data_IF_333354214120
#
_entry.id   IF_333354214120
#
_cell.length_a   1.000
_cell.length_b   1.000
_cell.length_c   1.000
_cell.angle_alpha   90.00
_cell.angle_beta   90.00
_cell.angle_gamma   90.00
#
_symmetry.space_group_name_H-M   'P 1'
#
loop_
_entity.id
_entity.type
_entity.pdbx_description
1 polymer ?
#
# COMPACT_ATOMS: atom_id res chain seq x y z
N UNK A 1 -12.61 11.15 17.86
CA UNK A 1 -13.79 10.78 18.61
C UNK A 1 -14.88 10.38 17.94
N UNK A 2 -15.41 10.21 16.58
CA UNK A 2 -15.84 9.44 15.92
C UNK A 2 -15.87 8.17 15.85
N UNK A 3 -14.68 7.48 16.26
CA UNK A 3 -14.10 6.17 16.49
C UNK A 3 -15.09 5.88 17.90
N UNK A 4 -14.46 6.55 18.83
CA UNK A 4 -15.28 6.19 20.12
C UNK A 4 -16.56 6.20 20.21
N UNK A 5 -17.29 7.10 19.33
CA UNK A 5 -18.49 7.14 19.68
C UNK A 5 -19.36 5.85 18.69
N UNK A 6 -18.56 5.65 17.64
CA UNK A 6 -19.04 4.29 16.86
C UNK A 6 -18.89 3.06 17.30
N UNK A 7 -17.97 3.04 18.29
CA UNK A 7 -17.38 1.28 18.91
C UNK A 7 -18.69 1.41 19.75
N UNK A 8 -18.66 2.16 20.43
CA UNK A 8 -19.69 2.71 21.97
C UNK A 8 -21.60 2.10 21.41
N UNK A 9 -22.06 3.34 20.31
CA UNK A 9 -23.08 2.38 19.70
C UNK A 9 -23.82 1.16 19.31
N UNK A 10 -21.87 0.51 18.48
CA UNK A 10 -22.24 -0.61 18.12
C UNK A 10 -22.28 -1.99 19.23
N UNK A 11 -21.59 -1.22 20.69
CA UNK A 11 -21.62 -2.12 21.35
C UNK A 11 -22.54 -1.94 22.39
N UNK A 12 -23.72 -0.73 22.69
CA UNK A 12 -24.55 -0.98 23.40
C UNK A 12 -25.91 -1.51 22.57
N UNK A 13 -25.80 -1.76 21.01
CA UNK A 13 -26.52 -1.91 20.17
C UNK A 13 -26.65 -3.91 19.96
N UNK A 14 -25.36 -4.23 20.32
CA UNK A 14 -24.94 -5.65 20.44
C UNK A 14 -25.31 -6.37 21.76
N UNK A 15 -25.44 -5.47 22.56
CA UNK A 15 -26.01 -5.75 24.40
C UNK A 15 -27.31 -6.03 24.45
N UNK A 16 -27.91 -5.52 23.42
CA UNK A 16 -29.57 -5.13 23.48
C UNK A 16 -30.33 -6.31 22.39
N UNK A 17 -29.07 -6.81 21.82
CA UNK A 17 -29.75 -8.27 20.77
C UNK A 17 -29.65 -9.50 21.58
N UNK A 18 -31.30 -10.08 21.16
CA UNK A 18 -31.06 -11.75 21.69
C UNK A 18 -29.67 -12.48 21.62
N UNK A 19 -29.33 -13.53 22.00
CA UNK A 19 -28.53 -14.73 22.05
C UNK A 19 -28.54 -15.21 20.54
N UNK A 20 -29.82 -15.36 20.24
CA UNK A 20 -29.34 -16.06 19.03
C UNK A 20 -29.37 -15.17 17.51
N UNK A 21 -29.27 -13.82 18.03
CA UNK A 21 -29.06 -12.91 16.33
C UNK A 21 -27.56 -11.99 16.29
N UNK A 22 -27.30 -12.09 18.09
CA UNK A 22 -26.04 -11.72 18.49
C UNK A 22 -24.90 -12.58 17.68
N UNK A 23 -23.84 -12.18 16.94
CA UNK A 23 -22.85 -12.96 16.96
C UNK A 23 -21.81 -12.05 17.21
N UNK A 24 -21.10 -12.27 18.39
CA UNK A 24 -20.26 -11.66 18.85
C UNK A 24 -18.91 -11.12 17.76
N UNK A 25 -18.58 -12.61 17.36
CA UNK A 25 -17.22 -12.34 16.15
C UNK A 25 -17.61 -10.74 15.13
N UNK A 26 -19.12 -10.76 14.52
CA UNK A 26 -19.00 -9.72 13.84
C UNK A 26 -19.29 -8.73 14.23
N UNK A 27 -20.12 -8.42 15.65
CA UNK A 27 -19.86 -7.25 16.28
C UNK A 27 -18.29 -6.79 16.78
N UNK A 28 -17.21 -7.57 17.00
CA UNK A 28 -15.75 -7.11 17.56
C UNK A 28 -15.38 -6.41 16.50
N UNK A 29 -15.72 -7.58 14.63
CA UNK A 29 -15.01 -6.88 13.43
C UNK A 29 -15.54 -5.44 13.23
N UNK A 30 -17.06 -4.92 13.39
CA UNK A 30 -17.82 -4.22 13.08
C UNK A 30 -16.92 -2.91 14.49
N UNK A 31 -16.60 -3.57 15.16
CA UNK A 31 -16.12 -2.23 16.28
C UNK A 31 -14.40 -1.87 16.01
N UNK A 32 -14.07 -2.68 14.71
CA UNK A 32 -12.78 -2.55 14.94
C UNK A 32 -12.39 -2.30 13.40
N UNK A 33 -12.79 -3.16 12.35
CA UNK A 33 -12.29 -2.93 11.05
C UNK A 33 -13.28 -2.24 10.24
N UNK A 34 -14.38 -1.81 10.68
CA UNK A 34 -15.37 -1.21 9.85
C UNK A 34 -15.57 0.16 10.50
N UNK A 35 -15.66 0.47 11.15
CA UNK A 35 -14.78 1.52 12.17
C UNK A 35 -14.04 2.59 11.52
N UNK A 36 -12.98 1.50 11.47
CA UNK A 36 -11.93 2.17 10.75
C UNK A 36 -11.94 2.75 10.06
N UNK A 37 -12.32 1.85 8.81
CA UNK A 37 -12.25 2.22 7.31
C UNK A 37 -13.49 3.65 7.65
N UNK A 38 -14.92 3.56 8.22
CA UNK A 38 -15.23 4.84 8.49
C UNK A 38 -14.50 6.01 8.46
N UNK A 39 -13.24 6.01 9.37
CA UNK A 39 -12.73 7.18 10.16
C UNK A 39 -11.78 7.47 8.81
N UNK A 40 -11.18 6.65 8.45
CA UNK A 40 -9.83 7.07 7.38
C UNK A 40 -10.89 7.48 6.23
N UNK A 41 -11.90 7.06 5.78
CA UNK A 41 -12.74 7.64 4.80
C UNK A 41 -12.98 8.83 4.96
N UNK A 42 -13.28 9.61 5.93
CA UNK A 42 -13.98 10.72 6.34
C UNK A 42 -12.73 11.84 6.30
N UNK A 43 -11.77 11.25 6.46
CA UNK A 43 -10.24 11.65 6.85
C UNK A 43 -10.02 12.20 5.07
N UNK A 44 -9.90 10.94 4.43
CA UNK A 44 -9.63 11.34 2.58
C UNK A 44 -10.92 12.11 1.98
N UNK A 45 -11.79 11.75 2.53
CA UNK A 45 -12.80 12.90 1.93
C UNK A 45 -12.51 14.32 2.16
N UNK A 46 -11.96 15.06 3.36
CA UNK A 46 -11.73 16.44 3.63
C UNK A 46 -10.42 16.66 3.22
N UNK A 47 -9.46 15.42 2.94
CA UNK A 47 -8.16 16.01 2.23
C UNK A 47 -8.45 16.20 1.18
N UNK A 48 -9.05 14.99 -0.10
CA UNK A 48 -9.60 15.31 -1.30
C UNK A 48 -9.72 16.58 -1.78
N UNK A 49 -10.69 17.39 -0.95
CA UNK A 49 -11.45 18.84 -1.66
C UNK A 49 -10.53 19.52 -0.90
N UNK A 50 -9.95 19.84 0.32
CA UNK A 50 -8.73 20.45 0.33
C UNK A 50 -7.37 20.57 -0.81
N UNK A 51 -6.92 19.53 -0.55
CA UNK A 51 -5.99 19.07 -1.98
C UNK A 51 -6.09 20.00 -3.17
N UNK A 52 -7.77 19.82 -3.81
CA UNK A 52 -7.95 20.50 -5.01
C UNK A 52 -7.89 22.08 -4.70
N UNK A 53 -8.10 22.80 -3.48
CA UNK A 53 -8.19 23.84 -3.00
C UNK A 53 -6.48 24.80 -3.15
N UNK A 54 -5.71 23.90 -2.29
CA UNK A 54 -4.52 23.90 -2.46
C UNK A 54 -3.60 23.82 -3.77
N UNK A 55 -3.95 23.08 -4.38
CA UNK A 55 -3.26 22.96 -5.53
C UNK A 55 -3.99 23.79 -6.56
N UNK A 56 -5.14 24.47 -6.36
CA UNK A 56 -5.54 25.40 -7.43
C UNK A 56 -4.85 26.88 -6.77
N UNK A 57 -4.38 27.02 -5.55
CA UNK A 57 -3.98 28.38 -5.06
C UNK A 57 -2.40 28.34 -5.42
N UNK A 58 -2.05 27.32 -4.92
CA UNK A 58 -0.19 27.26 -5.14
C UNK A 58 -0.10 27.27 -6.78
N UNK A 59 -0.83 26.74 -7.71
CA UNK A 59 -0.88 27.12 -9.11
C UNK A 59 -0.92 28.81 -9.47
N UNK A 60 -1.70 29.19 -8.81
CA UNK A 60 -2.22 30.76 -9.32
C UNK A 60 -0.85 31.65 -8.08
N UNK A 61 -0.48 30.94 -7.43
CA UNK A 61 0.91 31.87 -6.47
C UNK A 61 2.15 31.48 -7.55
N UNK A 62 2.30 30.23 -8.68
CA UNK A 62 3.43 29.78 -8.95
C UNK A 62 3.64 30.64 -10.07
N UNK A 63 2.19 30.79 -10.82
CA UNK A 63 1.87 31.36 -11.91
C UNK A 63 2.75 32.75 -12.04
N UNK A 64 1.92 33.30 -10.74
CA UNK A 64 2.41 34.67 -10.97
C UNK A 64 3.66 35.50 -10.63
N UNK A 65 4.92 34.23 -10.16
CA UNK A 65 5.72 34.36 -10.05
C UNK A 65 6.99 34.17 -10.86
N UNK A 66 6.48 33.17 -11.86
CA UNK A 66 7.36 32.67 -12.83
C UNK A 66 6.64 32.45 -14.05
N UNK A 67 5.49 32.58 -14.13
CA UNK A 67 4.91 33.00 -15.51
C UNK A 67 4.59 31.78 -16.34
N UNK A 68 5.33 31.81 -17.66
CA UNK A 68 5.06 30.04 -18.11
C UNK A 68 5.76 29.27 -17.36
N UNK A 69 6.67 29.33 -16.93
CA UNK A 69 7.70 27.98 -16.18
C UNK A 69 7.11 27.56 -14.86
N UNK A 70 5.87 27.81 -14.55
CA UNK A 70 4.79 27.33 -13.88
C UNK A 70 4.02 26.18 -14.35
N UNK A 71 4.26 25.60 -15.72
CA UNK A 71 3.75 24.81 -16.33
C UNK A 71 4.58 23.47 -16.41
N UNK A 72 6.00 23.55 -15.92
CA UNK A 72 6.96 22.55 -15.91
C UNK A 72 6.71 21.57 -14.83
N UNK A 73 6.24 21.99 -13.28
CA UNK A 73 6.20 20.91 -12.52
C UNK A 73 4.76 20.25 -13.11
N UNK A 74 3.99 20.70 -13.69
CA UNK A 74 3.10 19.64 -14.43
C UNK A 74 3.67 18.57 -15.49
N UNK A 75 4.51 19.21 -16.01
CA UNK A 75 5.22 18.35 -17.18
C UNK A 75 5.77 16.97 -16.31
N UNK A 76 6.81 17.14 -15.54
CA UNK A 76 7.24 16.24 -14.41
C UNK A 76 6.27 15.82 -13.67
N UNK A 77 4.89 15.63 -13.14
CA UNK A 77 4.04 15.42 -12.66
C UNK A 77 3.21 14.55 -13.76
N UNK A 78 3.47 14.47 -14.98
CA UNK A 78 2.80 13.81 -16.10
C UNK A 78 3.84 12.63 -16.11
N UNK A 79 5.16 13.02 -16.73
CA UNK A 79 6.21 11.99 -16.71
C UNK A 79 6.57 10.84 -15.28
N UNK A 80 5.89 11.54 -13.71
CA UNK A 80 6.19 10.56 -13.14
C UNK A 80 5.39 9.47 -12.86
N UNK A 81 4.20 10.22 -13.77
CA UNK A 81 2.88 9.71 -12.96
C UNK A 81 2.62 8.45 -14.36
N UNK A 82 3.10 8.77 -15.59
CA UNK A 82 3.37 7.56 -16.20
C UNK A 82 4.41 6.24 -15.83
N UNK A 83 5.08 6.47 -15.66
CA UNK A 83 6.23 5.67 -14.88
C UNK A 83 5.60 4.84 -13.81
N UNK A 84 5.11 5.49 -12.41
CA UNK A 84 4.56 4.92 -11.64
C UNK A 84 3.15 4.26 -12.23
N UNK A 85 2.59 4.50 -13.33
CA UNK A 85 1.75 3.82 -13.47
C UNK A 85 1.80 2.31 -14.46
N UNK A 86 2.81 2.79 -14.87
CA UNK A 86 3.77 1.30 -15.52
C UNK A 86 4.26 0.56 -14.38
N UNK A 87 4.88 0.74 -13.47
CA UNK A 87 5.31 0.18 -12.29
C UNK A 87 3.84 -0.48 -11.40
N UNK A 88 3.17 0.25 -11.35
CA UNK A 88 1.91 -0.06 -10.68
C UNK A 88 1.38 -1.66 -11.71
N UNK A 89 0.90 -1.11 -12.49
CA UNK A 89 0.41 -2.52 -13.47
C UNK A 89 1.49 -3.63 -13.44
N UNK A 90 2.38 -3.83 -13.60
CA UNK A 90 3.43 -4.70 -13.29
C UNK A 90 3.75 -5.57 -11.93
N UNK A 91 3.66 -4.81 -10.51
CA UNK A 91 3.66 -4.75 -9.45
C UNK A 91 2.29 -6.19 -8.72
N UNK A 92 1.48 -5.74 -9.80
CA UNK A 92 0.02 -6.61 -9.77
C UNK A 92 0.42 -8.15 -9.79
N UNK A 93 0.68 -8.32 -11.14
CA UNK A 93 0.95 -9.87 -11.41
C UNK A 93 2.43 -10.29 -10.62
N UNK A 94 3.86 -9.86 -10.24
CA UNK A 94 4.65 -10.17 -9.46
C UNK A 94 4.26 -10.36 -8.21
N UNK A 95 3.73 -9.46 -7.33
CA UNK A 95 2.98 -9.78 -6.08
C UNK A 95 1.91 -10.77 -6.06
N UNK A 96 1.52 -11.61 -7.19
CA UNK A 96 0.32 -12.71 -6.98
C UNK A 96 1.73 -13.97 -7.36
N UNK A 97 2.64 -13.88 -8.15
CA UNK A 97 3.97 -14.89 -8.27
C UNK A 97 3.93 -15.25 -6.70
N UNK A 98 4.65 -13.85 -6.03
CA UNK A 98 4.91 -14.06 -4.60
C UNK A 98 4.00 -14.58 -3.57
N UNK A 99 2.57 -14.22 -3.72
CA UNK A 99 1.82 -14.52 -3.19
C UNK A 99 1.55 -16.11 -3.23
N UNK A 100 2.04 -16.40 -4.03
CA UNK A 100 1.48 -17.61 -4.62
C UNK A 100 2.46 -19.02 -4.21
N UNK A 101 3.79 -18.36 -4.53
CA UNK A 101 5.27 -19.19 -4.08
C UNK A 101 5.14 -19.59 -2.04
N UNK A 102 4.45 -17.91 -1.89
CA UNK A 102 4.16 -18.27 0.26
C UNK A 102 2.93 -18.73 0.40
N UNK A 103 1.86 -19.34 -0.81
CA UNK A 103 0.96 -20.32 -0.34
C UNK A 103 1.59 -21.70 -0.54
N UNK A 104 2.03 -21.55 -1.31
CA UNK A 104 3.03 -23.07 -1.21
C UNK A 104 3.20 -23.77 -0.36
N UNK A 105 4.60 -22.65 -0.20
CA UNK A 105 5.16 -22.97 1.47
C UNK A 105 4.26 -22.68 2.59
N UNK A 106 3.17 -22.31 2.26
CA UNK A 106 2.77 -22.72 3.95
C UNK A 106 1.60 -23.87 3.79
N UNK A 107 1.35 -24.19 2.86
CA UNK A 107 0.31 -25.02 2.36
C UNK A 107 1.08 -26.64 2.50
N UNK A 108 2.32 -26.49 1.91
CA UNK A 108 3.34 -27.58 2.57
C UNK A 108 3.50 -27.74 3.63
N UNK A 109 4.16 -26.56 4.82
CA UNK A 109 4.25 -26.59 6.24
C UNK A 109 3.19 -26.99 6.99
N UNK A 110 2.00 -26.79 6.21
CA UNK A 110 0.69 -27.39 7.52
C UNK A 110 0.10 -28.88 7.07
N UNK A 111 0.94 -29.08 5.77
CA UNK A 111 0.85 -30.90 5.10
C UNK A 111 2.03 -31.38 6.20
N UNK A 112 2.95 -30.96 6.54
CA UNK A 112 4.19 -31.50 7.24
C UNK A 112 3.83 -31.72 8.74
N UNK A 113 3.39 -30.01 9.12
CA UNK A 113 2.67 -30.18 10.66
C UNK A 113 1.81 -31.39 11.41
N UNK A 114 0.86 -31.41 10.15
CA UNK A 114 -0.32 -32.38 10.35
C UNK A 114 0.02 -33.69 10.55
N UNK A 115 1.62 -34.31 9.97
CA UNK A 115 1.64 -35.52 9.79
C UNK A 115 2.86 -35.78 10.38
N UNK A 116 3.55 -34.88 11.73
CA UNK A 116 5.02 -34.71 11.96
C UNK A 116 5.43 -36.25 12.70
N UNK A 117 4.33 -36.88 13.33
CA UNK A 117 4.41 -38.13 14.17
C UNK A 117 5.19 -38.98 13.13
N UNK A 118 4.44 -38.86 11.97
CA UNK A 118 4.56 -40.02 10.91
C UNK A 118 6.10 -39.69 10.45
N UNK A 119 6.11 -38.71 9.88
CA UNK A 119 7.59 -38.13 8.97
C UNK A 119 8.25 -38.97 10.17
N UNK A 120 8.36 -38.36 11.63
CA UNK A 120 9.70 -38.43 12.80
C UNK A 120 10.02 -40.21 12.70
N UNK A 121 8.72 -41.36 12.50
CA UNK A 121 8.90 -42.42 12.58
C UNK A 121 9.42 -42.94 11.51
N UNK A 122 9.74 -42.73 10.27
CA UNK A 122 9.89 -42.63 8.85
C UNK A 122 11.35 -42.44 8.77
N UNK A 123 11.84 -41.11 9.72
CA UNK A 123 13.41 -40.79 9.94
C UNK A 123 13.19 -39.91 8.21
N UNK A 124 12.43 -39.19 7.98
CA UNK A 124 12.17 -38.21 6.60
C UNK A 124 12.76 -36.72 7.07
N UNK A 125 12.64 -36.27 8.42
CA UNK A 125 12.35 -34.89 8.88
C UNK A 125 13.73 -34.21 8.27
N UNK A 126 14.53 -34.29 7.88
CA UNK A 126 15.78 -34.05 7.16
C UNK A 126 15.01 -33.41 5.42
N UNK A 127 14.81 -34.41 5.12
CA UNK A 127 14.15 -34.23 3.86
C UNK A 127 13.43 -33.50 3.49
N UNK A 128 12.19 -33.38 4.50
CA UNK A 128 11.33 -31.98 4.65
C UNK A 128 11.73 -30.78 4.87
N UNK A 129 12.57 -30.71 5.82
CA UNK A 129 13.19 -29.47 5.92
C UNK A 129 13.68 -28.74 4.88
N UNK A 130 14.50 -29.71 3.99
CA UNK A 130 14.87 -29.52 2.80
C UNK A 130 13.92 -29.04 1.75
N UNK A 131 13.08 -29.45 1.56
CA UNK A 131 12.12 -29.13 0.70
C UNK A 131 11.49 -28.01 1.29
N UNK A 132 10.82 -27.66 2.41
CA UNK A 132 10.37 -25.86 2.78
C UNK A 132 11.29 -25.29 2.44
N UNK A 133 12.90 -25.79 2.54
CA UNK A 133 14.25 -24.61 2.21
C UNK A 133 13.76 -24.43 0.88
N UNK A 134 13.54 -25.21 -0.36
CA UNK A 134 13.61 -24.86 -1.34
C UNK A 134 12.72 -24.22 -1.94
N UNK A 135 11.51 -24.36 -1.19
CA UNK A 135 10.26 -23.71 -1.59
C UNK A 135 10.39 -22.21 -0.93
N UNK A 136 11.12 -21.52 0.45
CA UNK A 136 11.98 -21.18 0.72
C UNK A 136 12.47 -19.94 -0.15
N UNK A 137 13.11 -20.33 -0.73
CA UNK A 137 14.56 -19.79 -1.54
C UNK A 137 13.53 -19.35 -2.90
N UNK A 138 12.32 -20.23 -3.91
CA UNK A 138 11.80 -19.46 -4.82
C UNK A 138 11.03 -18.76 -3.88
N UNK A 139 10.28 -18.71 -2.96
CA UNK A 139 9.52 -17.07 -2.20
C UNK A 139 10.47 -15.85 -2.60
N UNK A 140 11.47 -15.94 -1.80
CA UNK A 140 12.73 -15.01 -1.64
C UNK A 140 12.75 -14.64 -3.09
N UNK A 141 12.96 -15.28 -3.94
CA UNK A 141 13.56 -14.67 -5.57
C UNK A 141 12.18 -13.92 -6.12
N UNK A 142 11.33 -14.81 -6.06
CA UNK A 142 9.94 -14.20 -6.29
C UNK A 142 9.81 -12.50 -5.41
N UNK A 143 9.80 -12.52 -4.71
CA UNK A 143 9.45 -11.25 -3.38
C UNK A 143 11.03 -10.64 -4.00
N UNK A 144 12.30 -10.57 -4.62
CA UNK A 144 12.92 -9.79 -4.50
C UNK A 144 12.73 -8.41 -5.92
N UNK A 145 11.59 -9.13 -6.92
CA UNK A 145 11.55 -8.24 -8.04
C UNK A 145 10.46 -7.42 -7.88
N UNK A 146 9.36 -7.80 -6.57
CA UNK A 146 8.76 -7.11 -6.42
C UNK A 146 9.00 -5.77 -5.09
N UNK A 147 10.02 -6.26 -4.60
CA UNK A 147 10.64 -4.88 -3.70
C UNK A 147 11.50 -4.27 -4.36
N UNK A 148 12.06 -4.29 -5.41
CA UNK A 148 12.42 -3.64 -6.76
C UNK A 148 11.62 -2.81 -7.36
N UNK A 149 10.65 -3.38 -7.42
CA UNK A 149 9.37 -2.73 -8.28
C UNK A 149 8.95 -1.59 -7.24
N UNK A 150 8.87 -2.23 -5.87
CA UNK A 150 8.19 -0.59 -4.69
C UNK A 150 9.10 0.48 -4.89
N UNK A 151 10.56 -0.23 -4.50
CA UNK A 151 11.56 1.35 -4.62
C UNK A 151 11.52 2.03 -5.86
N UNK A 152 11.30 1.43 -6.94
CA UNK A 152 10.93 2.19 -8.20
C UNK A 152 9.81 3.22 -7.89
N UNK A 153 8.61 2.41 -7.45
CA UNK A 153 7.43 3.47 -7.45
C UNK A 153 7.59 4.46 -6.82
N UNK A 154 8.59 4.02 -5.28
CA UNK A 154 8.72 4.90 -4.15
C UNK A 154 9.41 6.03 -4.60
N UNK A 155 10.39 6.08 -5.41
CA UNK A 155 11.66 6.64 -6.17
C UNK A 155 10.37 7.32 -6.71
N UNK A 156 10.39 7.30 -7.93
CA UNK A 156 8.91 8.11 -8.80
C UNK A 156 8.27 9.34 -7.65
N UNK A 157 7.83 8.64 -7.19
CA UNK A 157 6.66 9.28 -6.20
C UNK A 157 7.43 10.62 -5.66
N UNK A 158 8.69 10.37 -5.50
CA UNK A 158 9.69 11.11 -4.01
C UNK A 158 10.15 12.29 -5.46
N UNK A 159 10.43 11.77 -6.50
CA UNK A 159 11.14 12.61 -7.45
C UNK A 159 10.69 13.68 -7.93
N UNK A 160 9.21 13.98 -7.90
CA UNK A 160 8.38 15.19 -8.33
C UNK A 160 9.10 16.27 -6.89
N UNK A 161 8.90 15.51 -5.96
CA UNK A 161 9.28 16.85 -4.77
C UNK A 161 10.97 17.56 -4.71
N UNK A 162 11.47 16.23 -5.03
CA UNK A 162 12.93 17.04 -5.05
C UNK A 162 13.40 17.73 -6.10
N UNK A 163 12.94 17.42 -7.79
CA UNK A 163 13.71 17.95 -8.51
C UNK A 163 12.60 19.15 -9.14
N UNK A 164 11.41 19.23 -8.85
CA UNK A 164 10.61 20.13 -9.08
C UNK A 164 10.91 22.09 -8.91
N UNK A 165 11.44 21.47 -7.27
CA UNK A 165 11.79 23.06 -7.29
C UNK A 165 13.28 23.53 -7.61
N UNK A 166 14.34 22.54 -7.93
CA UNK A 166 15.70 22.63 -8.31
C UNK A 166 15.33 23.29 -9.84
N UNK A 167 14.73 22.49 -10.35
CA UNK A 167 14.42 22.72 -12.26
C UNK A 167 13.52 24.01 -12.31
N UNK A 168 12.64 24.30 -11.53
CA UNK A 168 12.04 25.36 -11.75
C UNK A 168 12.52 26.84 -11.44
N UNK A 169 13.67 26.82 -10.40
CA UNK A 169 14.80 27.69 -9.84
C UNK A 169 15.43 28.03 -11.01
N UNK A 170 16.64 26.57 -11.30
CA UNK A 170 17.66 26.74 -12.19
C UNK A 170 17.12 27.63 -13.56
N UNK A 171 16.05 27.12 -14.06
CA UNK A 171 15.62 27.75 -15.48
C UNK A 171 14.57 29.12 -15.83
N UNK A 172 14.34 28.92 -14.68
CA UNK A 172 13.98 30.65 -13.77
C UNK A 172 15.32 31.37 -14.14
N UNK A 173 16.43 30.86 -13.39
CA UNK A 173 17.60 31.95 -13.60
C UNK A 173 17.82 31.66 -14.77
N UNK A 174 18.32 30.35 -15.89
CA UNK A 174 18.77 30.99 -17.13
C UNK A 174 18.11 31.67 -17.72
N UNK A 175 16.91 31.83 -18.01
CA UNK A 175 15.55 32.77 -18.69
C UNK A 175 15.26 34.47 -18.13
N UNK A 176 16.32 34.30 -16.75
CA UNK A 176 16.23 35.30 -16.21
C UNK A 176 17.73 36.32 -16.78
N UNK A 177 18.71 35.80 -17.24
CA UNK A 177 19.95 35.96 -17.56
C UNK A 177 19.89 36.24 -19.06
N UNK A 178 19.02 35.59 -19.71
CA UNK A 178 18.80 35.51 -20.97
C UNK A 178 18.22 36.88 -21.58
#
# INVERSE_FOLDING_TARGET
>A
MIRASLSALIYNKAVELNSEASDAGRAVTLMSTDVAGIVDAGELFHETWMRLIELTIGVIILASQVKWLALLPFAIIFVCSRVSRHLARNLRSRQGAWNKATQDRMSALSSILGSMKGLKSLGLTDKMVEYVGNLREREIETSKQTRWLRVMYNSSANALGIFAPVLTIVLYAIVAEA
#
